data_IF_589524287656
#
_entry.id   IF_589524287656
#
_cell.length_a   1.000
_cell.length_b   1.000
_cell.length_c   1.000
_cell.angle_alpha   90.00
_cell.angle_beta   90.00
_cell.angle_gamma   90.00
#
_symmetry.space_group_name_H-M   'P 1'
#
loop_
_entity.id
_entity.type
_entity.pdbx_description
1 polymer ?
#
# COMPACT_ATOMS: atom_id res chain seq x y z
N UNK A 1 -2.74 -6.48 9.99
CA UNK A 1 -3.55 -7.65 9.19
C UNK A 1 -4.20 -6.18 8.36
N UNK A 2 -4.00 -6.44 6.87
CA UNK A 2 -4.62 -5.60 6.03
C UNK A 2 -6.07 -5.96 5.60
N UNK A 3 -7.12 -5.30 6.28
CA UNK A 3 -8.16 -5.74 4.91
C UNK A 3 -8.46 -5.41 4.07
N UNK A 4 -8.71 -3.83 3.86
CA UNK A 4 -8.58 -3.33 2.65
C UNK A 4 -7.60 -2.11 2.39
N UNK A 5 -7.54 -2.32 0.66
CA UNK A 5 -7.00 -1.03 0.72
C UNK A 5 -7.16 -0.65 -0.62
N UNK A 6 -7.32 1.07 -0.23
CA UNK A 6 -8.69 1.81 -1.25
C UNK A 6 -7.67 2.82 -1.39
N UNK A 7 -7.66 3.11 -3.27
CA UNK A 7 -6.71 4.31 -4.29
C UNK A 7 -7.90 5.06 -3.98
N UNK A 8 -7.67 6.39 -3.49
CA UNK A 8 -8.33 7.84 -3.84
C UNK A 8 -7.75 8.77 -4.42
N UNK A 9 -7.73 8.58 -5.81
CA UNK A 9 -7.11 9.90 -6.37
C UNK A 9 -5.60 9.24 -6.62
N UNK A 10 -4.39 10.18 -6.28
CA UNK A 10 -3.01 9.59 -6.50
C UNK A 10 -2.40 9.17 -4.92
N UNK A 11 -3.49 8.83 -3.92
CA UNK A 11 -2.88 8.24 -2.54
C UNK A 11 -4.21 6.59 -2.22
N UNK A 12 -2.77 5.74 -1.50
CA UNK A 12 -3.61 4.40 -1.23
C UNK A 12 -4.20 4.48 0.38
N UNK A 13 -5.25 4.09 0.76
CA UNK A 13 -5.49 4.41 1.98
C UNK A 13 -5.58 2.67 2.59
N UNK A 14 -4.74 2.56 3.13
CA UNK A 14 -5.09 0.61 3.52
C UNK A 14 -5.86 0.93 5.25
N UNK A 15 -6.88 0.07 5.37
CA UNK A 15 -7.18 -0.31 6.63
C UNK A 15 -7.39 -1.82 7.06
N UNK A 16 -7.35 -1.57 8.41
CA UNK A 16 -7.23 -3.39 9.29
C UNK A 16 -8.75 -3.43 9.13
N UNK A 17 -8.97 -4.79 9.75
CA UNK A 17 -10.06 -5.67 10.09
C UNK A 17 -11.36 -4.46 10.79
N UNK A 18 -10.63 -3.86 11.79
CA UNK A 18 -11.38 -2.86 12.47
C UNK A 18 -12.17 -1.64 11.91
N UNK A 19 -11.83 -1.60 10.27
CA UNK A 19 -12.03 -0.31 9.63
C UNK A 19 -11.18 0.76 9.64
N UNK A 20 -10.22 0.68 10.95
CA UNK A 20 -9.59 1.79 11.09
C UNK A 20 -8.24 2.00 10.39
N UNK A 21 -8.06 3.05 9.90
CA UNK A 21 -6.97 3.71 8.55
C UNK A 21 -5.95 3.41 9.53
N UNK A 22 -4.99 2.29 9.07
CA UNK A 22 -3.33 2.32 9.49
C UNK A 22 -2.83 2.90 8.64
N UNK A 23 -2.61 3.19 7.58
CA UNK A 23 -1.36 3.73 6.86
C UNK A 23 -2.06 4.72 5.54
N UNK A 24 -1.31 6.09 5.14
CA UNK A 24 -1.68 6.52 3.77
C UNK A 24 -0.43 6.82 2.94
N UNK A 25 -0.38 5.96 1.63
CA UNK A 25 0.70 5.98 0.97
C UNK A 25 0.44 6.88 -0.30
N UNK A 26 1.28 7.54 -1.06
CA UNK A 26 1.59 8.38 -2.12
C UNK A 26 1.58 7.47 -3.05
N UNK A 27 1.00 7.14 -4.11
CA UNK A 27 0.68 6.53 -5.80
C UNK A 27 -0.30 5.85 -5.69
N UNK A 28 -0.09 4.94 -6.83
CA UNK A 28 -1.36 4.41 -7.28
C UNK A 28 -0.82 2.85 -6.83
N UNK A 29 -2.15 1.89 -6.24
CA UNK A 29 -1.98 0.92 -5.97
C UNK A 29 -2.15 -0.31 -6.87
N UNK A 30 -0.58 -1.04 -6.58
CA UNK A 30 -0.28 -2.08 -7.46
C UNK A 30 -1.04 -3.52 -6.97
N UNK A 31 -1.42 -3.40 -5.89
CA UNK A 31 -2.17 -4.81 -5.31
C UNK A 31 -1.31 -5.20 -4.04
N UNK A 32 -2.50 -5.73 -2.96
CA UNK A 32 -2.16 -5.74 -1.03
C UNK A 32 -2.38 -7.43 -1.45
N UNK A 33 -2.38 -8.06 0.33
CA UNK A 33 -2.00 -8.93 0.65
C UNK A 33 -2.58 -8.74 2.00
N UNK A 34 -2.85 -9.62 3.06
CA UNK A 34 -3.34 -9.80 4.12
C UNK A 34 -2.47 -8.66 5.39
N UNK A 35 -0.85 -8.88 4.93
CA UNK A 35 0.42 -8.22 5.73
C UNK A 35 0.66 -6.99 4.74
N UNK A 36 0.55 -7.01 3.22
CA UNK A 36 1.48 -6.14 2.50
C UNK A 36 0.72 -5.45 1.61
N UNK A 37 1.01 -4.26 1.60
CA UNK A 37 0.21 -3.37 0.13
C UNK A 37 1.46 -3.10 -0.69
N UNK A 38 1.83 -3.07 -2.23
CA UNK A 38 2.05 -3.22 -3.21
C UNK A 38 1.56 -1.68 -3.83
N UNK A 39 2.46 -0.11 -3.81
CA UNK A 39 2.31 1.18 -4.50
C UNK A 39 3.11 1.37 -5.62
N UNK A 40 3.02 1.58 -6.52
CA UNK A 40 3.73 1.70 -7.95
C UNK A 40 3.92 3.43 -7.66
N UNK A 41 5.12 4.38 -8.31
CA UNK A 41 5.10 5.44 -8.43
C UNK A 41 6.24 5.30 -9.28
N UNK A 42 6.10 5.97 -10.60
CA UNK A 42 6.63 5.92 -11.65
C UNK A 42 6.92 4.58 -11.89
N UNK A 43 8.53 4.51 -11.99
CA UNK A 43 9.09 3.05 -12.92
C UNK A 43 9.35 1.96 -11.58
N UNK A 44 9.07 2.71 -10.17
CA UNK A 44 8.90 1.74 -9.09
C UNK A 44 8.07 1.44 -8.19
N UNK A 45 7.93 -0.06 -7.62
CA UNK A 45 6.89 -0.39 -6.95
C UNK A 45 7.44 -0.81 -5.68
N UNK A 46 6.74 0.12 -4.64
CA UNK A 46 7.21 0.37 -3.25
C UNK A 46 6.40 -0.66 -2.30
N UNK A 47 7.03 -2.04 -1.67
CA UNK A 47 5.99 -3.04 -0.93
C UNK A 47 6.25 -2.40 1.00
N UNK A 48 4.71 -1.93 1.27
CA UNK A 48 4.79 -1.26 2.63
C UNK A 48 3.96 -2.59 3.78
N UNK A 49 4.31 -3.01 4.61
CA UNK A 49 3.76 -3.59 5.87
C UNK A 49 2.22 -2.44 6.47
N UNK A 50 1.48 -3.28 6.65
CA UNK A 50 0.25 -3.08 7.43
C UNK A 50 0.38 -2.38 8.50
N UNK A 51 1.78 -1.94 8.94
CA UNK A 51 1.94 -0.37 9.60
C UNK A 51 2.56 0.60 9.02
N UNK A 52 2.37 0.51 7.42
CA UNK A 52 2.98 1.84 6.54
C UNK A 52 4.44 1.77 6.54
N UNK A 53 4.99 0.79 7.19
CA UNK A 53 6.61 0.37 7.37
C UNK A 53 7.08 0.10 5.57
N UNK A 54 7.50 1.09 4.55
CA UNK A 54 8.33 0.24 3.76
C UNK A 54 9.42 -1.18 3.98
N UNK A 55 8.94 -1.96 3.77
CA UNK A 55 9.63 -3.19 3.28
C UNK A 55 10.64 -4.09 2.68
N UNK A 56 10.06 -3.77 0.82
CA UNK A 56 10.95 -3.93 0.07
C UNK A 56 10.38 -2.88 -1.38
N UNK A 57 11.49 -2.24 -2.33
CA UNK A 57 11.04 -1.86 -3.01
C UNK A 57 11.76 -2.23 -4.61
N UNK A 58 10.88 -2.16 -5.81
CA UNK A 58 11.92 -2.75 -6.92
C UNK A 58 11.39 -1.87 -7.96
N UNK A 59 12.53 -2.32 -8.61
CA UNK A 59 12.40 -1.39 -9.71
C UNK A 59 11.38 -1.89 -11.27
N UNK A 60 10.77 -1.57 -12.02
CA UNK A 60 9.82 -1.90 -12.69
C UNK A 60 9.78 -1.39 -14.02
N UNK A 61 10.43 -1.66 -15.38
CA UNK A 61 10.69 -1.43 -16.25
C UNK A 61 9.28 -2.01 -17.20
#
# INVERSE_FOLDING_TARGET
MISTAVQRGNFVYVYNERNSQTASIAGELYGFTSTTVSVKRGDFVYVYNERGSQVSSHFCK
#
